data_IF_912199939648
#
_entry.id   IF_912199939648
#
_cell.length_a   1.000
_cell.length_b   1.000
_cell.length_c   1.000
_cell.angle_alpha   90.00
_cell.angle_beta   90.00
_cell.angle_gamma   90.00
#
_symmetry.space_group_name_H-M   'P 1'
#
loop_
_entity.id
_entity.type
_entity.pdbx_description
1 polymer ?
#
# COMPACT_ATOMS: atom_id res chain seq x y z
N UNK A 1 6.47 -2.57 35.73
CA UNK A 1 5.23 -2.86 36.33
C UNK A 1 3.76 -2.01 35.82
N UNK A 2 2.91 -2.86 34.77
CA UNK A 2 1.89 -2.29 34.17
C UNK A 2 0.59 -2.83 34.60
N UNK A 3 -0.16 -1.42 34.33
CA UNK A 3 -1.92 -2.16 34.36
C UNK A 3 -2.57 -3.33 33.87
N UNK A 4 -3.62 -3.55 33.89
CA UNK A 4 -4.66 -4.41 33.07
C UNK A 4 -5.03 -3.55 32.00
N UNK A 5 -5.16 -4.82 30.93
CA UNK A 5 -5.90 -3.76 29.60
C UNK A 5 -7.08 -3.02 29.44
N UNK A 6 -8.03 -3.22 30.50
CA UNK A 6 -9.36 -3.06 30.97
C UNK A 6 -8.73 -1.47 31.69
N UNK A 7 -7.64 -1.16 32.66
CA UNK A 7 -8.00 -0.21 33.44
C UNK A 7 -8.10 1.35 33.07
N UNK A 8 -8.30 2.08 33.36
CA UNK A 8 -8.57 3.47 32.92
C UNK A 8 -7.41 3.77 32.91
N UNK A 9 -7.59 5.28 32.01
CA UNK A 9 -6.46 6.31 31.36
C UNK A 9 -5.04 6.86 31.98
N UNK A 10 -5.76 7.04 33.35
CA UNK A 10 -4.95 7.41 33.96
C UNK A 10 -4.34 6.48 35.35
N UNK A 11 -4.03 5.19 35.12
CA UNK A 11 -3.47 4.04 35.92
C UNK A 11 -2.23 4.56 35.91
N UNK A 12 -1.57 3.64 36.53
CA UNK A 12 -0.13 4.17 36.73
C UNK A 12 0.84 2.80 36.59
N UNK A 13 1.75 2.85 35.83
CA UNK A 13 2.94 1.56 36.03
C UNK A 13 3.79 2.11 37.01
N UNK A 14 4.66 1.46 37.67
CA UNK A 14 5.68 1.71 38.37
C UNK A 14 6.91 1.45 37.43
N UNK A 15 7.62 1.96 37.19
CA UNK A 15 9.06 2.03 36.29
C UNK A 15 10.32 1.95 37.35
N UNK A 16 11.12 0.71 36.75
CA UNK A 16 12.36 0.84 37.89
C UNK A 16 13.32 0.79 37.06
N UNK A 17 14.51 1.72 37.43
CA UNK A 17 15.48 2.12 35.88
C UNK A 17 17.06 1.23 36.90
N UNK A 18 18.10 0.21 36.27
CA UNK A 18 19.15 -0.21 37.03
C UNK A 18 20.26 -0.06 36.04
N UNK A 19 21.07 0.73 36.19
CA UNK A 19 22.44 0.51 36.06
C UNK A 19 23.42 -0.46 36.10
N UNK A 20 24.07 -0.95 34.98
CA UNK A 20 25.12 -1.71 35.31
C UNK A 20 26.49 -1.30 34.83
N UNK A 21 27.49 -1.37 36.26
CA UNK A 21 28.13 -0.32 36.40
C UNK A 21 29.58 -1.26 36.79
N UNK A 22 30.43 -1.24 35.55
CA UNK A 22 31.70 -1.77 35.90
C UNK A 22 32.86 -0.97 36.10
N UNK A 23 33.48 -1.36 37.22
CA UNK A 23 34.66 -0.63 37.64
C UNK A 23 36.22 -0.66 36.77
N UNK A 24 35.99 -0.15 35.70
CA UNK A 24 37.40 -0.25 34.75
C UNK A 24 38.67 0.54 34.90
N UNK A 25 38.55 1.32 36.40
CA UNK A 25 39.51 2.40 36.50
C UNK A 25 40.79 2.05 37.26
N UNK A 26 40.78 0.61 37.13
CA UNK A 26 42.09 -0.13 37.86
C UNK A 26 42.71 0.03 38.98
N UNK A 27 41.86 0.68 40.08
CA UNK A 27 41.62 1.13 41.60
C UNK A 27 40.82 0.76 42.03
N UNK A 28 40.34 0.07 43.47
CA UNK A 28 38.73 0.23 43.89
C UNK A 28 37.85 1.06 44.02
N UNK A 29 37.26 1.39 44.14
CA UNK A 29 36.24 2.45 44.38
C UNK A 29 35.41 1.92 45.94
N UNK A 30 35.71 2.83 47.06
CA UNK A 30 35.48 3.03 48.30
C UNK A 30 34.54 4.17 48.97
N UNK A 31 33.22 3.84 48.76
CA UNK A 31 32.60 5.17 49.51
C UNK A 31 32.03 6.49 48.25
N UNK A 32 32.26 5.74 47.30
CA UNK A 32 32.22 6.90 45.90
C UNK A 32 31.02 7.31 45.82
N UNK A 33 30.74 8.71 45.49
CA UNK A 33 29.56 9.41 44.74
C UNK A 33 29.47 8.82 43.65
N UNK A 34 28.55 8.12 43.21
CA UNK A 34 28.57 8.38 41.84
C UNK A 34 27.31 8.62 41.18
N UNK A 35 27.56 9.17 39.79
CA UNK A 35 26.28 9.95 38.80
C UNK A 35 26.09 9.59 37.43
N UNK A 36 25.28 8.90 37.57
CA UNK A 36 25.29 8.08 35.92
C UNK A 36 24.64 9.16 34.98
N UNK A 37 25.48 8.99 33.85
CA UNK A 37 25.20 10.25 32.92
C UNK A 37 24.87 10.01 31.87
N UNK A 38 23.35 10.13 31.05
CA UNK A 38 23.17 9.55 29.93
C UNK A 38 23.03 10.79 29.10
N UNK A 39 23.38 11.34 28.03
CA UNK A 39 23.50 11.92 26.82
C UNK A 39 24.48 11.20 25.74
N UNK A 40 24.32 12.27 24.57
CA UNK A 40 25.47 11.69 23.85
C UNK A 40 26.58 12.34 23.31
N UNK A 41 27.33 12.23 24.29
CA UNK A 41 29.00 13.11 23.91
C UNK A 41 29.37 12.47 22.88
N UNK A 42 30.03 13.13 22.67
CA UNK A 42 31.13 12.22 21.63
C UNK A 42 32.74 12.32 22.65
N UNK A 43 32.78 11.01 23.03
CA UNK A 43 33.60 10.29 23.76
C UNK A 43 34.23 9.41 22.40
N UNK A 44 35.47 10.04 22.07
CA UNK A 44 36.54 9.37 20.98
C UNK A 44 37.46 8.39 22.21
N UNK A 45 37.20 6.72 21.91
CA UNK A 45 38.01 6.00 21.89
C UNK A 45 38.77 5.63 20.79
N UNK A 46 40.32 6.20 20.69
CA UNK A 46 41.11 5.48 19.80
C UNK A 46 42.06 4.07 20.36
N UNK A 47 41.83 2.54 19.73
CA UNK A 47 42.15 1.54 20.15
C UNK A 47 43.48 1.66 19.27
N UNK A 48 44.60 2.07 19.91
CA UNK A 48 45.72 2.36 19.09
C UNK A 48 47.07 0.87 18.93
N UNK A 49 46.34 -0.15 19.70
CA UNK A 49 47.17 -1.74 19.84
C UNK A 49 46.62 -2.83 18.80
N UNK A 50 44.73 -2.09 19.03
CA UNK A 50 44.16 -2.86 18.37
C UNK A 50 44.07 -3.25 16.56
N UNK A 51 44.25 -3.82 16.10
CA UNK A 51 44.80 -4.58 14.52
C UNK A 51 43.47 -4.23 13.79
N UNK A 52 43.17 -3.03 13.03
CA UNK A 52 42.51 -2.23 12.20
C UNK A 52 41.96 -4.39 10.87
N UNK A 53 40.81 -4.69 11.49
CA UNK A 53 40.42 -5.89 10.69
C UNK A 53 39.15 -5.36 9.76
N UNK A 54 39.99 -5.24 8.48
CA UNK A 54 38.78 -5.27 7.24
C UNK A 54 37.84 -6.98 7.13
N UNK A 55 36.20 -6.65 7.57
CA UNK A 55 35.63 -7.99 7.00
C UNK A 55 35.78 -8.20 6.03
N UNK A 56 35.79 -9.72 4.99
CA UNK A 56 35.68 -10.18 4.35
C UNK A 56 34.56 -10.87 4.39
N UNK A 57 33.71 -10.27 3.00
CA UNK A 57 32.31 -11.12 2.52
C UNK A 57 32.22 -12.35 2.66
N UNK A 58 31.61 -12.96 3.20
CA UNK A 58 31.33 -14.34 3.25
C UNK A 58 30.34 -14.51 1.95
N UNK A 59 30.97 -15.68 1.04
CA UNK A 59 30.07 -15.83 -0.52
C UNK A 59 28.33 -16.98 0.78
N UNK A 60 27.30 -16.34 0.52
CA UNK A 60 26.32 -18.03 1.27
C UNK A 60 26.58 -18.72 0.17
N UNK A 61 26.21 -20.11 0.45
CA UNK A 61 26.28 -21.51 0.07
C UNK A 61 24.88 -21.71 -0.40
N UNK A 62 24.11 -21.13 -1.63
CA UNK A 62 22.90 -21.62 -1.97
C UNK A 62 22.59 -22.85 -2.06
N UNK A 63 21.64 -22.74 -0.68
CA UNK A 63 20.44 -24.60 -0.80
C UNK A 63 19.32 -24.33 -1.44
N UNK A 64 18.82 -25.07 -1.79
CA UNK A 64 17.24 -25.24 -2.79
C UNK A 64 16.45 -24.22 -1.68
N UNK A 65 15.48 -23.76 -2.05
CA UNK A 65 14.38 -23.41 -1.07
C UNK A 65 13.48 -24.20 -0.49
N UNK A 66 14.00 -24.13 1.07
CA UNK A 66 13.04 -25.09 1.94
C UNK A 66 11.53 -24.57 1.67
N UNK A 67 10.86 -25.51 1.49
CA UNK A 67 9.34 -25.51 0.84
C UNK A 67 9.14 -25.32 2.45
N UNK A 68 8.60 -24.36 3.15
CA UNK A 68 7.92 -24.17 4.78
C UNK A 68 6.44 -24.09 4.56
N UNK A 69 6.13 -25.61 5.03
CA UNK A 69 4.76 -25.80 5.26
C UNK A 69 3.98 -24.93 6.11
N UNK A 70 3.51 -23.83 6.32
CA UNK A 70 2.44 -22.87 7.37
C UNK A 70 1.68 -23.47 8.08
N UNK A 71 2.02 -23.88 8.95
CA UNK A 71 0.82 -24.47 10.24
C UNK A 71 -0.62 -23.57 9.86
N UNK A 72 -1.66 -24.45 10.02
CA UNK A 72 -2.89 -23.52 10.20
C UNK A 72 -3.18 -22.49 11.23
N UNK A 73 -3.18 -22.03 11.00
CA UNK A 73 -3.48 -20.66 12.15
C UNK A 73 -5.13 -20.43 12.45
N UNK A 74 -6.05 -21.31 12.07
CA UNK A 74 -7.14 -21.10 12.40
C UNK A 74 -8.09 -19.86 11.22
N UNK A 75 -9.43 -19.47 11.56
CA UNK A 75 -9.86 -18.99 10.76
C UNK A 75 -9.75 -17.60 11.22
N UNK A 76 -10.00 -16.51 10.71
CA UNK A 76 -9.75 -15.15 10.61
C UNK A 76 -11.15 -14.32 10.53
N UNK A 77 -11.51 -13.43 11.54
CA UNK A 77 -12.64 -12.35 10.88
C UNK A 77 -12.60 -12.23 9.17
N UNK A 78 -13.63 -12.47 7.94
CA UNK A 78 -13.37 -11.89 6.92
C UNK A 78 -13.20 -11.23 6.29
N UNK A 79 -12.44 -10.25 5.79
CA UNK A 79 -12.37 -8.91 5.46
C UNK A 79 -12.95 -8.31 4.89
N UNK A 80 -13.38 -7.03 5.27
CA UNK A 80 -14.63 -6.33 4.69
C UNK A 80 -14.55 -6.06 3.82
N UNK A 81 -15.41 -6.38 3.21
CA UNK A 81 -15.52 -5.68 1.47
C UNK A 81 -14.66 -5.04 1.51
N UNK A 82 -14.24 -4.76 0.03
CA UNK A 82 -13.81 -3.84 -0.17
C UNK A 82 -14.39 -2.67 -0.48
N UNK A 83 -14.52 -1.18 -0.55
CA UNK A 83 -15.58 -0.44 -0.92
C UNK A 83 -15.83 -1.07 -2.30
N UNK A 84 -17.38 -1.25 -2.98
CA UNK A 84 -17.40 -1.30 -4.16
C UNK A 84 -16.98 -0.41 -5.19
N UNK A 85 -15.76 -1.72 -5.69
CA UNK A 85 -15.43 -1.40 -6.68
C UNK A 85 -16.34 -2.18 -8.11
N UNK A 86 -16.69 -1.61 -8.57
CA UNK A 86 -17.74 -1.65 -10.08
C UNK A 86 -17.00 -2.70 -10.51
N UNK A 87 -16.79 -4.11 -10.76
CA UNK A 87 -15.46 -4.70 -12.00
C UNK A 87 -15.62 -4.78 -12.55
N UNK A 88 -14.91 -4.87 -13.73
CA UNK A 88 -15.00 -5.17 -15.19
C UNK A 88 -15.69 -6.69 -15.60
N UNK A 89 -16.41 -6.79 -15.73
CA UNK A 89 -16.98 -8.07 -16.54
C UNK A 89 -16.50 -9.47 -15.54
N UNK A 90 -17.38 -9.54 -14.55
CA UNK A 90 -17.26 -10.82 -13.72
C UNK A 90 -17.46 -12.45 -14.31
N UNK A 91 -17.94 -12.16 -15.96
CA UNK A 91 -17.88 -13.67 -16.27
C UNK A 91 -16.76 -14.38 -16.96
N UNK A 92 -15.35 -13.52 -16.94
CA UNK A 92 -14.39 -14.38 -17.35
C UNK A 92 -13.37 -14.90 -16.11
N UNK A 93 -13.34 -14.59 -14.69
CA UNK A 93 -12.90 -14.84 -13.95
C UNK A 93 -13.19 -16.16 -13.54
N UNK A 94 -14.66 -16.74 -13.12
CA UNK A 94 -15.54 -17.53 -13.43
C UNK A 94 -15.26 -18.66 -13.76
N UNK A 95 -14.04 -18.34 -15.02
CA UNK A 95 -14.19 -19.76 -16.08
C UNK A 95 -12.48 -19.91 -15.88
N UNK A 96 -11.21 -18.74 -15.35
CA UNK A 96 -10.10 -19.52 -14.92
C UNK A 96 -10.05 -19.96 -13.51
N UNK A 97 -11.70 -20.06 -12.47
CA UNK A 97 -11.59 -20.57 -10.90
C UNK A 97 -11.92 -22.38 -11.28
N UNK A 98 -12.72 -22.44 -12.56
CA UNK A 98 -13.03 -23.90 -12.19
C UNK A 98 -11.81 -24.69 -12.93
N UNK A 99 -11.14 -24.05 -13.51
CA UNK A 99 -10.17 -24.95 -14.19
C UNK A 99 -8.73 -25.16 -13.20
N UNK A 100 -8.28 -23.88 -11.96
CA UNK A 100 -7.43 -24.45 -10.95
C UNK A 100 -8.15 -25.28 -9.90
N UNK A 101 -9.59 -25.46 -10.04
CA UNK A 101 -10.31 -26.92 -8.41
C UNK A 101 -9.94 -28.34 -9.15
N UNK A 102 -9.31 -28.62 -10.72
CA UNK A 102 -9.04 -29.89 -11.06
C UNK A 102 -7.93 -30.69 -10.81
N UNK A 103 -6.94 -29.61 -10.14
CA UNK A 103 -5.25 -30.13 -9.89
C UNK A 103 -4.89 -30.54 -8.60
N UNK A 104 -6.02 -29.95 -7.40
CA UNK A 104 -5.67 -30.21 -6.10
C UNK A 104 -6.34 -31.29 -5.22
N UNK A 105 -6.49 -32.00 -5.69
CA UNK A 105 -7.00 -33.53 -5.66
C UNK A 105 -6.41 -34.48 -5.46
N UNK A 106 -4.97 -34.67 -5.91
CA UNK A 106 -4.11 -35.83 -4.96
C UNK A 106 -3.27 -35.40 -4.49
N UNK A 107 -3.11 -36.58 -3.48
CA UNK A 107 -1.46 -36.86 -2.36
C UNK A 107 -2.46 -36.22 -1.23
N UNK A 108 -2.56 -36.71 -0.56
CA UNK A 108 -2.99 -36.83 1.13
C UNK A 108 -3.14 -38.40 2.08
N UNK A 109 -1.98 -38.60 2.60
CA UNK A 109 -1.87 -39.45 3.47
C UNK A 109 -0.29 -39.45 4.02
N UNK A 110 -0.03 -40.23 5.09
CA UNK A 110 -0.66 -40.24 6.78
C UNK A 110 0.58 -40.17 7.67
N UNK A 111 -0.34 -40.49 8.67
CA UNK A 111 0.54 -39.94 10.42
C UNK A 111 1.28 -41.04 10.72
N UNK A 112 2.04 -41.17 12.22
CA UNK A 112 1.58 -40.77 13.14
C UNK A 112 2.72 -40.33 14.54
N UNK A 113 2.56 -40.35 15.88
CA UNK A 113 2.32 -39.43 16.48
C UNK A 113 3.76 -40.19 17.39
N UNK A 114 4.77 -39.23 18.42
CA UNK A 114 5.04 -39.62 19.97
C UNK A 114 4.80 -38.19 20.78
N UNK A 115 4.49 -38.71 22.08
CA UNK A 115 4.15 -37.89 22.87
C UNK A 115 5.49 -37.05 24.10
N UNK A 116 5.14 -36.02 24.58
CA UNK A 116 5.78 -35.18 26.10
C UNK A 116 6.99 -34.86 26.02
N UNK A 117 6.88 -34.36 27.28
CA UNK A 117 6.20 -33.33 28.52
C UNK A 117 6.49 -31.81 28.33
N UNK A 118 6.01 -31.19 29.11
CA UNK A 118 6.29 -29.63 29.64
C UNK A 118 6.04 -30.10 31.41
N UNK A 119 6.30 -28.71 32.27
CA UNK A 119 6.99 -27.52 32.15
C UNK A 119 7.95 -27.49 33.32
N UNK A 120 8.46 -26.60 33.63
CA UNK A 120 9.86 -26.15 34.86
C UNK A 120 9.02 -24.26 35.50
N UNK A 121 8.91 -24.46 36.60
CA UNK A 121 8.04 -23.23 37.24
C UNK A 121 9.04 -22.24 37.48
N UNK A 122 8.79 -21.15 37.90
CA UNK A 122 9.31 -19.98 38.29
C UNK A 122 9.95 -19.40 39.58
N UNK A 123 10.94 -18.87 39.48
CA UNK A 123 11.28 -18.24 41.09
C UNK A 123 10.87 -17.06 41.38
N UNK A 124 10.26 -16.99 42.75
CA UNK A 124 9.96 -15.65 42.62
C UNK A 124 11.03 -15.03 43.66
N UNK A 125 10.95 -13.74 43.51
CA UNK A 125 12.21 -12.95 44.81
C UNK A 125 11.30 -11.75 44.87
N UNK A 126 11.26 -11.52 45.99
CA UNK A 126 10.49 -10.15 46.52
C UNK A 126 11.75 -9.33 46.61
N UNK A 127 11.56 -8.10 45.72
CA UNK A 127 12.42 -6.64 45.70
C UNK A 127 11.90 -6.19 47.46
N UNK A 128 13.10 -5.65 47.87
CA UNK A 128 12.66 -4.78 48.88
C UNK A 128 13.21 -3.44 48.35
N UNK A 129 12.07 -2.57 49.22
CA UNK A 129 12.00 -0.73 48.57
C UNK A 129 13.63 -0.17 48.72
N UNK A 130 13.86 0.54 47.75
CA UNK A 130 15.03 1.19 47.14
C UNK A 130 15.01 2.71 47.82
N UNK A 131 15.46 3.40 48.40
CA UNK A 131 15.69 5.30 48.25
C UNK A 131 15.89 5.11 46.94
N UNK A 132 15.44 6.71 46.46
CA UNK A 132 15.42 7.17 45.40
C UNK A 132 16.59 7.96 45.11
N UNK A 133 17.50 7.76 43.64
CA UNK A 133 18.08 8.98 43.74
C UNK A 133 18.20 10.39 42.88
N UNK A 134 18.47 11.35 43.36
CA UNK A 134 18.67 12.59 42.98
C UNK A 134 18.96 13.18 41.82
N UNK A 135 18.10 12.99 41.05
CA UNK A 135 18.21 13.20 39.61
C UNK A 135 18.76 15.32 38.97
N UNK A 136 19.15 15.19 38.51
CA UNK A 136 20.04 16.89 37.84
C UNK A 136 19.81 17.00 36.63
N UNK A 137 18.74 17.56 35.79
CA UNK A 137 18.70 17.89 34.73
C UNK A 137 19.25 18.98 34.16
N UNK A 138 20.43 19.11 32.91
CA UNK A 138 20.45 20.23 31.83
C UNK A 138 20.54 19.88 30.68
N UNK A 139 20.25 21.04 29.60
CA UNK A 139 20.14 20.08 28.31
C UNK A 139 21.06 19.44 27.96
N UNK A 140 20.19 18.74 27.44
CA UNK A 140 20.78 17.63 26.91
C UNK A 140 21.41 16.40 27.45
N UNK A 141 21.50 16.68 29.13
CA UNK A 141 22.28 15.47 29.61
C UNK A 141 21.81 15.44 30.90
N UNK A 142 21.07 14.32 30.96
CA UNK A 142 20.81 13.54 32.32
C UNK A 142 21.50 12.89 33.12
N UNK A 143 21.60 13.70 34.77
CA UNK A 143 22.63 12.90 35.69
C UNK A 143 21.79 11.93 36.53
N UNK A 144 21.60 11.29 36.91
CA UNK A 144 20.98 10.33 38.02
C UNK A 144 22.26 10.03 38.95
N UNK A 145 22.36 10.84 40.06
CA UNK A 145 23.38 10.93 41.17
C UNK A 145 22.60 10.06 42.46
N UNK A 146 23.12 8.72 42.19
CA UNK A 146 22.45 7.41 43.53
C UNK A 146 22.92 8.29 44.80
N UNK A 147 21.47 8.01 45.95
CA UNK A 147 21.50 8.22 46.57
C UNK A 147 22.35 8.12 47.83
N UNK A 148 23.32 6.49 47.78
CA UNK A 148 24.02 6.36 48.73
C UNK A 148 25.16 5.98 47.96
N UNK A 149 26.56 5.98 48.55
CA UNK A 149 27.84 6.22 48.39
C UNK A 149 28.06 4.71 47.34
N UNK A 150 28.69 4.31 46.92
CA UNK A 150 29.12 3.04 46.24
C UNK A 150 30.40 2.59 45.94
N UNK A 151 30.75 1.30 46.52
CA UNK A 151 31.92 0.23 46.70
C UNK A 151 32.00 -0.71 45.64
N UNK A 152 32.80 -0.87 44.39
CA UNK A 152 33.09 -1.28 43.50
C UNK A 152 34.26 -1.78 43.59
N UNK A 153 34.82 -2.70 43.69
CA UNK A 153 36.60 -3.73 43.61
C UNK A 153 36.78 -3.18 41.76
N UNK A 154 38.07 -2.74 41.54
CA UNK A 154 38.48 -3.27 40.23
C UNK A 154 38.10 -4.42 39.50
N UNK A 155 37.40 -4.31 38.61
CA UNK A 155 37.49 -4.98 37.41
C UNK A 155 35.89 -5.40 37.72
N UNK A 156 35.29 -5.71 39.50
CA UNK A 156 34.18 -5.98 39.15
C UNK A 156 32.92 -5.27 38.41
N UNK A 157 32.13 -5.94 38.35
CA UNK A 157 30.48 -5.54 37.66
C UNK A 157 29.41 -5.27 39.30
N UNK A 158 29.00 -4.14 39.49
CA UNK A 158 27.76 -3.89 40.08
C UNK A 158 26.16 -3.26 39.29
N UNK A 159 25.06 -4.00 39.94
CA UNK A 159 23.96 -3.67 39.38
C UNK A 159 23.45 -2.51 40.30
N UNK A 160 23.32 -1.69 39.80
CA UNK A 160 22.79 -0.02 41.02
C UNK A 160 21.56 0.53 40.26
N UNK A 161 20.19 0.20 41.30
CA UNK A 161 19.04 0.66 41.25
C UNK A 161 19.46 2.34 40.86
N UNK A 162 18.90 3.62 39.86
CA UNK A 162 18.92 4.72 39.58
C UNK A 162 17.76 5.22 39.59
N UNK A 163 16.36 4.82 39.78
CA UNK A 163 14.73 4.75 39.44
C UNK A 163 14.27 4.25 39.79
N UNK A 164 12.97 4.91 40.40
CA UNK A 164 11.87 3.95 41.19
C UNK A 164 10.77 4.97 41.10
N UNK A 165 9.99 5.06 39.89
CA UNK A 165 9.19 5.94 40.08
C UNK A 165 7.34 5.62 39.31
N UNK A 166 6.99 6.13 39.64
CA UNK A 166 5.27 5.94 39.39
C UNK A 166 4.78 6.90 38.13
N UNK A 167 4.42 6.42 36.81
CA UNK A 167 4.20 7.22 36.01
C UNK A 167 2.74 6.90 35.46
N UNK A 168 1.97 7.91 34.58
CA UNK A 168 0.70 7.63 33.92
C UNK A 168 1.21 6.28 32.99
N UNK A 169 0.27 5.40 33.00
CA UNK A 169 0.39 4.50 31.67
C UNK A 169 -0.61 4.01 31.48
N UNK A 170 -1.02 3.47 30.48
CA UNK A 170 -2.28 2.82 29.82
C UNK A 170 -1.73 1.38 28.83
N UNK A 171 -2.89 0.29 29.19
CA UNK A 171 -2.45 -1.06 28.22
C UNK A 171 -3.12 -0.47 27.10
N UNK A 172 -2.57 -0.54 25.93
CA UNK A 172 -3.54 -0.50 24.37
C UNK A 172 -2.84 -1.63 23.15
N UNK A 173 -4.36 -2.08 22.38
CA UNK A 173 -3.55 -2.54 21.56
C UNK A 173 -3.08 -1.60 20.27
N UNK A 174 -1.43 -2.09 19.88
CA UNK A 174 -1.13 -0.96 18.81
C UNK A 174 -0.86 -1.47 17.58
N UNK A 175 -1.85 -0.95 16.33
CA UNK A 175 -1.26 -1.43 14.92
C UNK A 175 -0.70 -0.01 13.54
N UNK A 176 0.31 -1.14 13.57
CA UNK A 176 1.19 -0.40 12.54
C UNK A 176 0.95 -1.15 11.14
N UNK A 177 1.21 -2.52 11.35
CA UNK A 177 0.68 -3.20 9.68
C UNK A 177 -0.66 -4.03 9.90
N UNK A 178 -1.20 -3.46 8.68
CA UNK A 178 -2.62 -3.84 7.98
C UNK A 178 -3.10 -5.18 8.09
N UNK A 179 -1.47 -5.93 7.40
CA UNK A 179 -1.67 -7.02 7.28
C UNK A 179 -1.45 -8.37 8.19
N UNK A 180 -1.08 -7.61 9.22
CA UNK A 180 -0.77 -8.65 10.38
C UNK A 180 -1.97 -9.44 11.08
N UNK A 181 -2.13 -10.27 11.08
CA UNK A 181 -3.34 -11.08 12.07
C UNK A 181 -3.35 -10.64 13.22
N UNK A 182 -2.59 -10.26 13.87
CA UNK A 182 -2.59 -9.59 15.00
C UNK A 182 -2.15 -8.35 15.73
N UNK A 183 -2.61 -7.57 16.51
CA UNK A 183 -2.09 -6.40 17.18
C UNK A 183 -0.83 -6.65 17.94
N UNK A 184 0.09 -5.64 18.05
CA UNK A 184 0.68 -5.49 19.25
C UNK A 184 -0.13 -4.96 20.45
N UNK A 185 0.63 -5.56 21.35
CA UNK A 185 0.58 -5.58 22.48
C UNK A 185 1.14 -4.34 23.37
N UNK A 186 1.10 -3.02 23.62
CA UNK A 186 2.00 -2.18 24.20
C UNK A 186 1.24 -1.56 25.34
N UNK A 187 1.99 -0.40 26.00
CA UNK A 187 1.94 0.46 26.97
C UNK A 187 2.10 1.81 26.37
N UNK A 188 0.94 2.42 26.62
CA UNK A 188 1.46 3.64 26.35
C UNK A 188 2.16 4.86 27.78
N UNK A 189 2.98 5.14 27.78
CA UNK A 189 3.88 5.07 29.13
C UNK A 189 3.92 7.04 28.90
N UNK A 190 3.27 8.10 30.06
CA UNK A 190 3.79 9.60 29.97
C UNK A 190 4.96 9.58 30.88
N UNK A 191 5.94 10.34 30.67
CA UNK A 191 7.16 10.59 31.77
C UNK A 191 6.63 11.56 32.22
N UNK A 192 6.12 11.35 33.71
CA UNK A 192 5.34 12.42 34.50
C UNK A 192 6.77 12.92 35.60
N UNK A 193 7.84 12.61 35.54
CA UNK A 193 9.11 13.02 35.87
C UNK A 193 9.58 14.18 35.36
N UNK A 194 10.22 15.15 36.15
CA UNK A 194 11.18 16.24 35.62
C UNK A 194 12.32 15.89 35.18
N UNK A 195 12.85 14.54 34.74
CA UNK A 195 14.37 13.97 34.09
C UNK A 195 13.62 13.05 32.74
N UNK A 196 14.56 13.52 32.02
CA UNK A 196 14.48 12.67 30.30
C UNK A 196 14.95 10.80 31.19
N UNK A 197 13.99 10.25 30.60
CA UNK A 197 13.99 8.68 30.69
C UNK A 197 15.31 8.11 29.96
N UNK A 198 16.03 7.87 30.30
CA UNK A 198 16.99 7.05 29.06
C UNK A 198 16.77 6.19 28.39
N UNK A 199 17.21 6.02 27.33
CA UNK A 199 17.37 4.81 26.39
C UNK A 199 17.76 3.48 26.87
N UNK A 200 17.19 2.70 26.40
CA UNK A 200 17.18 1.11 27.78
C UNK A 200 16.29 0.12 26.87
N UNK A 201 16.47 -1.47 27.81
CA UNK A 201 15.74 -2.12 27.30
C UNK A 201 14.56 -2.17 28.48
N UNK A 202 13.40 -1.96 28.39
CA UNK A 202 12.11 -2.62 29.29
C UNK A 202 11.54 -3.63 29.22
N UNK A 203 11.75 -4.27 30.70
CA UNK A 203 11.29 -6.09 31.22
C UNK A 203 9.55 -5.47 31.11
N UNK A 204 8.63 -5.83 30.44
CA UNK A 204 7.26 -5.36 31.20
C UNK A 204 6.89 -6.50 32.01
N UNK A 205 6.20 -6.41 33.20
CA UNK A 205 5.26 -7.32 33.85
C UNK A 205 3.74 -7.03 33.72
N UNK A 206 3.12 -7.42 34.44
CA UNK A 206 1.65 -6.88 34.82
C UNK A 206 1.38 -7.28 36.12
N UNK A 207 0.27 -6.34 36.50
CA UNK A 207 0.07 -5.92 37.93
C UNK A 207 -1.42 -5.86 37.93
N UNK A 208 -1.41 -6.37 38.99
CA UNK A 208 -3.24 -6.04 39.59
C UNK A 208 -4.05 -7.16 40.19
N UNK A 209 -5.55 -7.87 39.70
CA UNK A 209 -6.12 -8.71 40.54
C UNK A 209 -6.60 -9.74 39.01
N UNK A 210 -5.43 -11.03 39.08
CA UNK A 210 -5.35 -12.24 38.13
C UNK A 210 -4.53 -12.83 37.68
N UNK A 211 -4.67 -13.77 36.36
CA UNK A 211 -3.33 -14.27 36.18
C UNK A 211 -2.36 -13.35 35.70
N UNK A 212 -2.09 -12.38 35.51
CA UNK A 212 -1.54 -11.21 35.17
C UNK A 212 -0.53 -10.96 35.66
N UNK A 213 -0.83 -10.87 37.28
CA UNK A 213 -0.06 -10.30 38.24
C UNK A 213 1.47 -10.74 38.65
N UNK A 214 2.23 -9.86 38.59
CA UNK A 214 3.93 -10.26 38.74
C UNK A 214 4.30 -11.01 37.52
N UNK A 215 3.47 -11.61 35.97
CA UNK A 215 3.82 -12.50 35.24
C UNK A 215 4.41 -11.40 34.16
N UNK A 216 5.45 -12.09 33.44
CA UNK A 216 6.48 -11.73 32.51
C UNK A 216 5.52 -11.43 31.25
N UNK A 217 5.34 -10.53 31.13
CA UNK A 217 4.84 -9.93 29.61
C UNK A 217 5.52 -9.71 28.44
N UNK A 218 6.70 -9.50 28.46
CA UNK A 218 7.82 -9.60 27.12
C UNK A 218 8.65 -8.35 27.55
N UNK A 219 9.44 -7.97 26.72
CA UNK A 219 10.44 -7.24 26.93
C UNK A 219 9.72 -5.86 25.34
N UNK A 220 10.41 -4.60 25.66
CA UNK A 220 10.20 -3.46 24.97
C UNK A 220 11.57 -2.23 24.56
N UNK A 221 11.51 -1.80 23.46
CA UNK A 221 12.88 -1.21 23.43
C UNK A 221 11.75 0.33 24.03
N UNK A 222 12.91 0.98 25.06
CA UNK A 222 12.59 2.15 25.54
C UNK A 222 13.33 3.33 24.69
N UNK A 223 12.82 4.29 24.15
CA UNK A 223 13.86 5.19 23.45
C UNK A 223 13.60 6.71 24.53
N UNK A 224 14.49 6.94 24.72
CA UNK A 224 14.53 8.81 25.37
C UNK A 224 13.13 9.19 24.81
N UNK A 225 12.93 9.76 26.78
CA UNK A 225 11.60 10.06 26.83
C UNK A 225 11.82 11.20 27.80
N UNK A 226 11.32 12.91 27.11
CA UNK A 226 11.73 13.70 27.52
C UNK A 226 10.42 14.23 28.76
N UNK A 227 10.80 14.89 29.61
CA UNK A 227 9.64 15.35 30.44
C UNK A 227 8.31 15.81 30.17
N UNK A 228 7.14 15.20 30.36
CA UNK A 228 6.04 15.47 29.80
C UNK A 228 5.62 14.86 28.29
N UNK A 229 6.58 14.13 27.51
CA UNK A 229 6.23 13.10 26.60
C UNK A 229 5.68 11.65 26.86
N UNK A 230 5.04 11.41 26.03
CA UNK A 230 4.32 10.10 26.06
C UNK A 230 4.98 8.97 24.50
N UNK A 231 5.27 8.00 24.98
CA UNK A 231 5.27 6.81 23.96
C UNK A 231 4.89 5.32 24.28
N UNK A 232 4.52 4.71 22.87
CA UNK A 232 4.23 3.38 23.47
C UNK A 232 5.30 2.33 23.06
N UNK A 233 5.26 1.79 23.70
CA UNK A 233 5.95 0.48 24.04
C UNK A 233 5.97 -1.30 23.81
N UNK A 234 5.80 -1.34 22.63
CA UNK A 234 5.16 -2.65 22.38
C UNK A 234 6.18 -3.38 23.09
N UNK A 235 5.61 -4.52 23.66
CA UNK A 235 5.69 -5.82 23.98
C UNK A 235 5.54 -7.31 23.69
N UNK A 236 4.51 -7.33 22.92
CA UNK A 236 3.71 -8.77 22.26
C UNK A 236 3.38 -8.80 21.31
N UNK A 237 2.75 -9.76 20.71
CA UNK A 237 1.22 -9.71 19.61
C UNK A 237 0.67 -10.27 20.77
N UNK A 238 -0.88 -9.90 20.18
CA UNK A 238 -1.94 -10.20 21.57
C UNK A 238 -2.73 -11.33 20.35
N UNK A 239 -2.02 -12.78 20.39
CA UNK A 239 -3.37 -14.12 19.97
C UNK A 239 -4.41 -13.78 19.72
N UNK A 240 -4.94 -13.83 20.97
CA UNK A 240 -6.49 -13.86 21.25
C UNK A 240 -7.25 -12.18 20.58
N UNK A 241 -6.61 -11.54 20.17
CA UNK A 241 -7.27 -10.47 19.13
C UNK A 241 -6.74 -10.54 17.74
N UNK A 242 -7.94 -11.20 16.83
CA UNK A 242 -7.67 -11.40 15.41
C UNK A 242 -7.90 -9.58 14.29
N UNK A 243 -7.49 -9.80 13.66
CA UNK A 243 -7.25 -8.45 12.58
C UNK A 243 -7.20 -9.21 10.72
N UNK A 244 -7.78 -8.54 10.23
CA UNK A 244 -7.61 -8.51 8.67
C UNK A 244 -7.86 -7.26 8.13
N UNK A 245 -7.20 -6.56 7.45
CA UNK A 245 -7.10 -5.30 6.42
C UNK A 245 -8.14 -5.81 5.20
N UNK A 246 -8.17 -4.80 5.01
CA UNK A 246 -8.32 -4.89 3.41
C UNK A 246 -7.89 -3.24 2.19
N UNK A 247 -7.55 -3.43 1.55
CA UNK A 247 -7.26 -1.74 1.13
C UNK A 247 -8.38 -1.64 -0.33
N UNK A 248 -8.60 -0.64 -0.95
CA UNK A 248 -9.52 -0.25 -1.71
C UNK A 248 -9.10 1.13 -2.28
N UNK A 249 -9.23 1.42 -3.73
CA UNK A 249 -9.13 2.51 -4.64
C UNK A 249 -9.90 3.14 -5.48
N UNK A 250 -10.82 3.96 -5.44
CA UNK A 250 -11.25 4.27 -6.30
C UNK A 250 -11.75 5.33 -6.54
N UNK A 251 -11.43 6.24 -8.16
CA UNK A 251 -11.41 7.26 -9.04
C UNK A 251 -12.73 7.36 -9.16
N UNK A 252 -13.52 8.87 -9.08
CA UNK A 252 -14.83 9.25 -9.04
C UNK A 252 -14.30 10.22 -10.14
N UNK A 253 -15.09 10.11 -11.62
CA UNK A 253 -14.73 11.67 -12.02
C UNK A 253 -15.70 12.55 -11.57
N UNK A 254 -15.30 14.19 -11.51
CA UNK A 254 -15.87 15.25 -10.86
C UNK A 254 -16.20 15.94 -11.89
N UNK A 255 -15.38 16.12 -12.79
CA UNK A 255 -15.22 17.34 -13.85
C UNK A 255 -15.05 17.14 -14.99
N UNK A 256 -15.51 17.54 -15.93
CA UNK A 256 -14.84 17.13 -17.57
C UNK A 256 -14.81 18.98 -18.48
N UNK A 257 -13.46 18.82 -19.29
CA UNK A 257 -13.15 19.83 -20.49
C UNK A 257 -12.80 19.49 -21.32
N UNK A 258 -13.25 19.81 -22.51
CA UNK A 258 -12.69 19.69 -23.63
C UNK A 258 -11.90 21.42 -24.11
N UNK A 259 -10.40 20.71 -24.40
CA UNK A 259 -9.71 21.97 -24.65
C UNK A 259 -9.32 21.46 -26.26
N UNK A 260 -9.12 22.91 -26.84
CA UNK A 260 -9.04 22.73 -28.16
C UNK A 260 -7.77 22.20 -28.73
N UNK A 261 -7.57 21.42 -29.65
CA UNK A 261 -6.80 20.42 -30.05
C UNK A 261 -7.15 19.12 -29.75
N UNK A 262 -8.00 18.91 -29.02
CA UNK A 262 -8.80 17.61 -28.90
C UNK A 262 -8.23 16.57 -27.13
N UNK A 263 -8.04 17.91 -26.29
CA UNK A 263 -7.45 17.27 -25.24
C UNK A 263 -8.54 17.38 -24.14
N UNK A 264 -9.11 16.02 -24.10
CA UNK A 264 -10.15 15.87 -22.86
C UNK A 264 -9.14 15.72 -21.63
N UNK A 265 -9.66 16.73 -20.57
CA UNK A 265 -9.18 16.87 -19.60
C UNK A 265 -10.71 16.54 -18.37
N UNK A 266 -10.27 15.29 -17.86
CA UNK A 266 -11.15 14.70 -16.34
C UNK A 266 -10.42 15.09 -15.25
N UNK A 267 -11.26 15.55 -14.44
CA UNK A 267 -11.12 16.17 -13.23
C UNK A 267 -11.35 14.44 -12.26
N UNK A 268 -10.63 14.25 -11.02
CA UNK A 268 -10.95 12.92 -10.35
C UNK A 268 -10.90 13.21 -8.87
N UNK A 269 -11.45 12.86 -8.40
CA UNK A 269 -11.56 12.69 -6.87
C UNK A 269 -11.05 11.34 -6.71
N UNK A 270 -9.91 11.03 -6.09
CA UNK A 270 -9.06 9.69 -5.72
C UNK A 270 -9.94 9.76 -4.03
N UNK A 271 -10.20 7.89 -4.12
CA UNK A 271 -10.80 7.83 -2.36
C UNK A 271 -9.84 6.66 -2.35
N UNK A 272 -8.70 6.93 -1.47
CA UNK A 272 -8.06 5.78 -1.11
C UNK A 272 -8.54 5.01 0.17
N UNK A 273 -8.92 4.00 0.46
CA UNK A 273 -9.79 3.40 1.86
C UNK A 273 -8.73 2.47 2.19
N UNK A 274 -8.61 2.45 3.38
CA UNK A 274 -8.37 0.94 4.47
C UNK A 274 -9.12 1.06 5.63
N UNK A 275 -9.35 -0.74 5.19
CA UNK A 275 -10.50 -1.05 6.25
C UNK A 275 -10.12 -2.33 6.89
N UNK A 276 -9.95 -2.08 8.06
CA UNK A 276 -9.33 -2.99 9.05
C UNK A 276 -10.88 -3.83 10.31
N UNK A 277 -11.13 -4.75 9.63
CA UNK A 277 -11.83 -6.06 10.66
C UNK A 277 -11.00 -6.61 11.74
N UNK A 278 -11.86 -6.22 12.80
CA UNK A 278 -11.36 -6.33 14.19
C UNK A 278 -12.05 -7.67 14.80
N UNK A 279 -11.63 -8.16 15.41
CA UNK A 279 -12.47 -9.20 16.28
C UNK A 279 -11.48 -9.77 17.52
N UNK A 280 -12.27 -8.57 18.82
CA UNK A 280 -11.59 -8.82 20.04
C UNK A 280 -11.37 -9.51 20.67
N UNK A 281 -12.79 -10.67 20.35
CA UNK A 281 -13.04 -12.20 21.15
C UNK A 281 -13.51 -11.89 22.44
N UNK A 282 -14.11 -10.80 22.90
CA UNK A 282 -14.68 -10.26 23.89
C UNK A 282 -13.70 -9.80 24.95
N UNK A 283 -12.64 -9.10 24.63
CA UNK A 283 -11.55 -8.59 25.02
C UNK A 283 -11.88 -6.90 24.61
N UNK A 284 -11.80 -5.93 26.00
CA UNK A 284 -12.02 -4.76 26.09
C UNK A 284 -10.95 -4.10 26.57
N UNK A 285 -10.96 -2.72 25.41
CA UNK A 285 -9.89 -1.72 25.70
C UNK A 285 -9.52 -0.61 24.47
N UNK A 286 -8.31 -0.45 24.79
CA UNK A 286 -7.93 1.05 23.81
C UNK A 286 -7.16 0.08 22.51
N UNK A 287 -7.51 1.01 21.44
CA UNK A 287 -6.68 0.55 20.33
C UNK A 287 -5.83 1.62 19.37
N UNK A 288 -4.90 1.88 19.47
CA UNK A 288 -4.35 2.69 18.62
C UNK A 288 -4.09 2.21 17.06
N UNK A 289 -3.88 3.24 16.41
CA UNK A 289 -3.82 2.45 14.94
C UNK A 289 -3.26 3.99 14.11
N UNK A 290 -1.36 3.68 13.53
CA UNK A 290 -0.70 4.43 12.99
C UNK A 290 -1.25 3.97 11.32
N UNK A 291 -1.29 5.33 10.67
CA UNK A 291 -2.17 5.23 9.52
C UNK A 291 -0.94 6.27 8.66
N UNK A 292 -0.55 6.12 7.30
CA UNK A 292 0.41 6.49 6.66
C UNK A 292 0.02 8.13 6.31
N UNK A 293 0.93 8.75 6.47
CA UNK A 293 0.99 10.20 5.51
C UNK A 293 0.76 10.19 4.07
N UNK A 294 -0.17 10.93 3.84
CA UNK A 294 -0.17 10.69 2.28
C UNK A 294 -0.33 11.96 1.54
N UNK A 295 1.06 11.97 1.04
CA UNK A 295 0.77 13.81 0.38
C UNK A 295 -0.13 13.74 -0.48
N UNK A 296 -0.26 15.23 -0.34
CA UNK A 296 -1.50 16.00 -1.07
C UNK A 296 -2.65 15.11 -0.88
N UNK A 297 -3.22 14.38 0.06
CA UNK A 297 -4.29 13.85 0.22
C UNK A 297 -5.39 13.89 1.63
N UNK A 298 -6.06 14.38 1.60
CA UNK A 298 -6.84 14.51 2.93
C UNK A 298 -7.06 13.87 3.71
N UNK A 299 -7.21 13.41 4.89
CA UNK A 299 -7.75 12.18 5.71
C UNK A 299 -8.87 12.46 5.79
N UNK A 300 -9.54 11.43 5.78
CA UNK A 300 -11.48 11.93 6.45
C UNK A 300 -11.78 10.36 7.13
N UNK A 301 -11.02 10.59 8.49
CA UNK A 301 -11.08 10.18 9.68
C UNK A 301 -10.25 11.03 10.94
N UNK A 302 -10.88 10.60 11.92
CA UNK A 302 -10.10 11.64 12.86
C UNK A 302 -8.62 11.09 13.64
N UNK A 303 -7.94 12.52 13.46
CA UNK A 303 -6.62 11.88 13.67
C UNK A 303 -6.22 12.92 15.32
N UNK A 304 -6.20 11.76 16.26
CA UNK A 304 -5.72 11.89 17.34
C UNK A 304 -4.45 12.77 18.00
N UNK A 305 -3.37 12.17 17.46
CA UNK A 305 -1.79 12.81 16.91
C UNK A 305 -1.42 12.72 15.58
N UNK A 306 0.19 13.05 15.27
CA UNK A 306 1.04 12.64 14.05
C UNK A 306 2.06 12.10 15.18
N UNK A 307 2.90 11.36 14.50
CA UNK A 307 4.27 10.09 15.72
C UNK A 307 4.74 9.97 14.65
N UNK A 308 5.86 9.14 14.67
CA UNK A 308 7.21 8.78 13.65
C UNK A 308 6.45 7.69 12.01
N UNK A 309 5.25 7.02 12.59
CA UNK A 309 4.62 5.85 11.49
C UNK A 309 3.40 6.98 10.79
N UNK A 310 3.21 8.19 11.31
CA UNK A 310 2.07 9.05 10.27
C UNK A 310 1.36 9.23 11.43
N UNK A 311 0.21 9.49 11.08
CA UNK A 311 -1.20 9.91 11.22
C UNK A 311 -1.64 8.72 12.28
N UNK A 312 -2.22 9.14 13.76
CA UNK A 312 -2.67 7.94 15.11
C UNK A 312 -4.39 8.43 14.68
N UNK A 313 -5.01 7.32 15.04
CA UNK A 313 -5.89 7.26 15.11
C UNK A 313 -6.40 6.29 16.54
N UNK A 314 -7.54 6.96 17.42
CA UNK A 314 -7.59 5.85 18.46
C UNK A 314 -9.03 5.18 18.48
N UNK A 315 -9.15 4.21 19.17
CA UNK A 315 -10.72 3.83 18.85
C UNK A 315 -10.60 2.67 20.11
N UNK A 316 -12.12 2.23 20.86
CA UNK A 316 -12.34 1.74 22.07
C UNK A 316 -12.77 0.88 21.59
N UNK A 317 -12.86 -0.77 21.59
CA UNK A 317 -12.77 -2.57 21.51
C UNK A 317 -13.56 -2.22 22.79
N UNK A 318 -15.40 -2.69 22.32
CA UNK A 318 -16.11 -2.98 23.69
C UNK A 318 -16.28 -4.48 23.76
N UNK A 319 -15.33 -5.42 23.29
CA UNK A 319 -15.00 -6.79 23.00
C UNK A 319 -16.26 -7.47 21.99
N UNK A 320 -16.92 -6.21 20.76
CA UNK A 320 -17.48 -6.77 19.71
C UNK A 320 -16.61 -7.05 18.63
N UNK A 321 -16.90 -7.70 17.45
CA UNK A 321 -16.22 -7.65 15.94
C UNK A 321 -16.42 -5.92 15.53
N UNK A 322 -15.60 -5.62 14.98
CA UNK A 322 -15.94 -3.78 14.55
C UNK A 322 -15.13 -3.95 13.34
N UNK A 323 -15.41 -3.25 12.45
CA UNK A 323 -14.71 -2.28 11.54
C UNK A 323 -14.66 -1.22 11.13
N UNK A 324 -13.15 -0.88 11.57
CA UNK A 324 -12.83 0.47 11.32
C UNK A 324 -12.06 0.76 10.16
N UNK A 325 -13.14 2.10 9.38
CA UNK A 325 -12.39 2.44 7.75
C UNK A 325 -11.80 3.50 7.75
N UNK A 326 -10.73 3.41 6.93
CA UNK A 326 -9.46 4.87 6.87
C UNK A 326 -9.76 5.38 5.54
N UNK A 327 -10.16 6.53 5.02
CA UNK A 327 -10.11 7.08 3.95
C UNK A 327 -9.02 8.47 3.65
N UNK A 328 -8.75 8.49 2.48
CA UNK A 328 -8.07 9.71 2.23
C UNK A 328 -8.31 10.11 0.62
N UNK A 329 -8.60 11.31 0.60
CA UNK A 329 -9.31 11.88 -0.50
C UNK A 329 -8.32 13.01 -1.08
N UNK A 330 -7.61 12.51 -2.88
CA UNK A 330 -7.01 13.73 -3.52
C UNK A 330 -7.47 14.34 -4.17
N UNK A 331 -7.74 15.33 -5.14
CA UNK A 331 -7.87 15.80 -6.03
C UNK A 331 -6.68 15.60 -7.29
N UNK A 332 -6.92 15.26 -8.53
CA UNK A 332 -5.86 14.89 -9.66
C UNK A 332 -6.71 14.98 -10.93
N UNK A 333 -6.02 15.74 -11.75
CA UNK A 333 -6.59 15.55 -13.07
C UNK A 333 -5.91 14.83 -14.27
N UNK A 334 -6.44 14.10 -15.31
CA UNK A 334 -5.96 13.06 -15.97
C UNK A 334 -6.52 14.43 -17.66
N UNK A 335 -5.24 14.49 -18.08
CA UNK A 335 -5.52 14.49 -19.78
C UNK A 335 -5.51 13.39 -20.54
N UNK A 336 -6.10 13.45 -21.58
CA UNK A 336 -6.27 12.60 -22.21
C UNK A 336 -6.37 13.21 -23.82
N UNK A 337 -5.37 13.02 -24.68
CA UNK A 337 -5.57 13.48 -25.84
C UNK A 337 -6.38 12.13 -26.85
N UNK A 338 -7.49 13.16 -27.49
CA UNK A 338 -8.69 12.44 -28.56
C UNK A 338 -8.13 12.04 -29.43
N UNK A 339 -6.32 12.37 -30.15
CA UNK A 339 -6.22 11.94 -31.10
C UNK A 339 -4.68 11.87 -30.61
N UNK A 340 -3.70 11.04 -31.13
CA UNK A 340 -2.75 10.12 -31.05
C UNK A 340 -1.79 11.37 -32.00
N UNK A 341 -1.23 12.77 -31.22
CA UNK A 341 -0.26 13.14 -32.11
C UNK A 341 0.83 12.65 -32.95
N UNK A 342 1.15 10.69 -32.23
CA UNK A 342 2.33 10.20 -33.15
C UNK A 342 1.89 10.03 -34.56
N UNK A 343 0.45 10.14 -34.82
CA UNK A 343 -0.23 9.83 -36.24
C UNK A 343 0.08 11.08 -37.07
N UNK A 344 0.25 12.32 -36.84
CA UNK A 344 0.55 13.59 -37.45
C UNK A 344 -0.65 14.48 -37.66
N UNK A 345 -0.79 14.84 -38.59
CA UNK A 345 -1.87 15.63 -38.48
C UNK A 345 -3.06 15.00 -39.32
N UNK A 346 -4.41 14.65 -38.70
CA UNK A 346 -5.34 14.48 -39.35
C UNK A 346 -6.25 14.76 -40.84
N UNK A 347 -5.65 15.87 -40.74
CA UNK A 347 -6.32 16.31 -42.38
C UNK A 347 -5.40 16.33 -43.70
N UNK A 348 -4.14 15.52 -42.99
CA UNK A 348 -2.99 15.20 -44.21
C UNK A 348 -3.41 13.35 -44.34
N UNK A 349 -3.48 13.00 -43.62
CA UNK A 349 -4.13 11.85 -43.79
C UNK A 349 -4.72 10.92 -44.38
N UNK A 350 -4.27 9.81 -45.45
CA UNK A 350 -4.42 8.93 -46.59
C UNK A 350 -4.33 7.77 -46.58
N UNK A 351 -5.57 7.11 -46.40
CA UNK A 351 -5.45 5.84 -46.30
C UNK A 351 -5.28 4.79 -47.58
N UNK A 352 -4.57 5.39 -48.66
CA UNK A 352 -3.85 4.94 -49.50
C UNK A 352 -2.48 4.75 -48.71
N UNK A 353 -1.49 5.36 -48.21
CA UNK A 353 -0.38 5.75 -47.37
C UNK A 353 -0.88 4.99 -45.89
N UNK A 354 -1.56 4.99 -45.46
CA UNK A 354 -1.87 4.70 -44.08
C UNK A 354 -2.40 3.27 -43.73
N UNK A 355 -1.68 2.25 -42.98
CA UNK A 355 -2.24 1.21 -42.69
C UNK A 355 -3.14 1.08 -41.60
N UNK A 356 -4.33 1.55 -41.87
CA UNK A 356 -5.89 1.44 -41.27
C UNK A 356 -5.71 0.26 -40.20
N UNK A 357 -5.88 -1.20 -40.43
CA UNK A 357 -5.72 -2.15 -39.65
C UNK A 357 -4.99 -2.51 -39.29
N UNK A 358 -3.75 -2.09 -39.00
CA UNK A 358 -2.56 -2.14 -37.60
C UNK A 358 -2.51 -0.62 -37.02
N UNK A 359 -2.87 0.24 -37.60
CA UNK A 359 -3.50 1.50 -36.51
C UNK A 359 -4.61 1.77 -35.30
N UNK A 360 -5.62 0.87 -35.99
CA UNK A 360 -6.91 0.95 -35.57
C UNK A 360 -7.18 1.38 -33.54
N UNK A 361 -6.49 0.87 -33.12
CA UNK A 361 -6.21 1.43 -31.71
C UNK A 361 -6.00 2.42 -31.44
N UNK A 362 -5.09 2.90 -32.32
CA UNK A 362 -4.63 4.41 -31.94
C UNK A 362 -5.75 5.45 -32.88
N UNK A 363 -6.50 5.07 -33.49
CA UNK A 363 -7.59 5.71 -34.23
C UNK A 363 -8.76 6.02 -33.20
N UNK A 364 -9.17 7.40 -33.38
CA UNK A 364 -10.68 7.34 -32.98
C UNK A 364 -11.90 6.97 -32.80
N UNK A 365 -12.31 6.12 -32.01
CA UNK A 365 -13.19 5.13 -32.74
C UNK A 365 -12.73 3.75 -32.43
N UNK A 366 -11.84 3.61 -31.88
CA UNK A 366 -11.23 2.64 -32.24
C UNK A 366 -11.86 2.11 -30.65
N UNK A 367 -11.46 0.64 -30.18
CA UNK A 367 -11.92 0.29 -28.87
C UNK A 367 -12.01 0.21 -27.59
N UNK A 368 -10.38 0.91 -27.54
CA UNK A 368 -9.83 1.84 -26.45
C UNK A 368 -10.37 3.07 -25.92
N UNK A 369 -10.33 3.76 -26.79
CA UNK A 369 -10.71 5.40 -26.49
C UNK A 369 -12.16 5.64 -26.34
N UNK A 370 -13.53 4.87 -26.51
CA UNK A 370 -14.52 4.95 -26.56
C UNK A 370 -15.23 5.00 -25.38
N UNK A 371 -14.65 3.05 -24.49
CA UNK A 371 -15.13 2.16 -23.66
C UNK A 371 -14.67 3.47 -22.12
N UNK A 372 -13.45 4.09 -22.27
CA UNK A 372 -13.02 4.66 -21.51
C UNK A 372 -13.82 6.40 -20.75
N UNK A 373 -14.67 6.78 -22.16
CA UNK A 373 -15.26 7.69 -21.75
C UNK A 373 -16.44 7.60 -21.80
N UNK A 374 -17.16 6.51 -22.12
CA UNK A 374 -18.01 6.04 -21.44
C UNK A 374 -18.24 5.66 -20.22
N UNK A 375 -17.17 4.40 -19.40
CA UNK A 375 -17.51 4.75 -17.87
C UNK A 375 -17.70 5.68 -17.34
N UNK A 376 -16.71 7.06 -17.34
CA UNK A 376 -16.42 8.24 -17.08
C UNK A 376 -17.91 8.75 -17.09
N UNK A 377 -18.86 8.77 -18.28
CA UNK A 377 -20.02 9.37 -18.47
C UNK A 377 -20.90 8.94 -17.66
N UNK A 378 -20.81 7.76 -17.62
CA UNK A 378 -21.83 6.80 -16.33
C UNK A 378 -21.90 6.98 -15.56
N UNK A 379 -20.14 7.18 -14.46
CA UNK A 379 -20.00 7.74 -13.00
C UNK A 379 -20.25 8.75 -13.08
N UNK A 380 -20.17 9.82 -13.38
CA UNK A 380 -19.74 11.23 -13.57
C UNK A 380 -21.31 11.88 -13.05
N UNK A 381 -21.26 12.16 -11.42
CA UNK A 381 -22.67 12.99 -11.17
C UNK A 381 -23.69 13.34 -11.85
N UNK A 382 -24.33 14.07 -12.20
CA UNK A 382 -25.46 14.52 -12.47
C UNK A 382 -25.45 16.12 -13.08
N UNK A 383 -25.08 16.64 -11.95
CA UNK A 383 -24.75 17.85 -11.84
C UNK A 383 -23.51 18.75 -11.91
N UNK A 384 -22.30 17.55 -12.41
CA UNK A 384 -20.72 17.61 -12.67
C UNK A 384 -20.56 18.77 -13.74
N UNK A 385 -19.72 19.53 -13.75
CA UNK A 385 -19.34 20.20 -14.65
C UNK A 385 -18.74 19.60 -15.98
N UNK A 386 -19.36 20.33 -17.11
CA UNK A 386 -18.76 19.35 -17.88
C UNK A 386 -19.58 18.28 -18.57
N UNK A 387 -20.23 17.64 -17.67
CA UNK A 387 -21.11 16.46 -17.80
C UNK A 387 -22.13 16.20 -19.67
N UNK A 388 -22.59 17.10 -19.66
CA UNK A 388 -22.95 17.59 -21.29
C UNK A 388 -21.85 17.82 -22.47
N UNK A 389 -20.41 18.03 -21.89
CA UNK A 389 -19.98 18.13 -23.03
C UNK A 389 -18.77 16.72 -23.41
N UNK A 390 -19.26 15.61 -22.23
CA UNK A 390 -18.68 14.92 -22.29
C UNK A 390 -19.55 13.99 -22.89
N UNK A 391 -20.76 13.67 -22.40
CA UNK A 391 -21.88 13.08 -22.73
C UNK A 391 -21.79 13.36 -24.54
N UNK A 392 -21.42 14.58 -24.89
CA UNK A 392 -21.98 15.37 -26.17
C UNK A 392 -20.15 14.52 -27.45
N UNK A 393 -19.15 14.43 -26.52
CA UNK A 393 -17.88 14.00 -27.24
C UNK A 393 -18.27 12.12 -26.94
N UNK A 394 -18.76 11.31 -26.08
CA UNK A 394 -19.23 10.14 -25.61
C UNK A 394 -19.92 9.81 -27.57
N UNK A 395 -21.05 10.43 -27.83
CA UNK A 395 -21.77 10.67 -28.58
C UNK A 395 -20.63 11.03 -30.25
N UNK A 396 -20.24 11.73 -30.38
CA UNK A 396 -19.14 12.08 -31.54
C UNK A 396 -18.30 10.96 -31.53
N UNK A 397 -17.59 9.71 -30.65
CA UNK A 397 -16.62 8.65 -30.39
C UNK A 397 -18.10 7.42 -31.22
N UNK A 398 -18.88 7.53 -30.80
CA UNK A 398 -19.77 6.44 -31.32
C UNK A 398 -20.16 6.93 -32.83
N UNK A 399 -20.33 8.03 -33.42
CA UNK A 399 -20.45 8.08 -34.98
C UNK A 399 -19.11 7.80 -35.45
N UNK A 400 -18.21 8.46 -35.21
CA UNK A 400 -16.52 8.25 -35.57
C UNK A 400 -16.52 6.56 -35.58
N UNK A 401 -16.62 5.78 -35.04
CA UNK A 401 -16.69 4.64 -34.64
C UNK A 401 -17.26 3.47 -36.45
N UNK A 402 -18.94 4.52 -36.50
CA UNK A 402 -19.56 4.10 -37.20
C UNK A 402 -18.55 4.05 -38.88
N UNK A 403 -18.57 5.90 -38.86
CA UNK A 403 -17.83 6.06 -40.01
C UNK A 403 -16.60 5.50 -40.51
N UNK A 404 -15.63 5.01 -39.03
CA UNK A 404 -14.28 4.11 -39.17
C UNK A 404 -14.38 2.74 -39.76
N UNK A 405 -15.94 1.92 -39.23
CA UNK A 405 -16.13 1.03 -39.74
C UNK A 405 -16.25 0.75 -41.09
N UNK A 406 -17.11 1.62 -41.66
CA UNK A 406 -17.40 2.08 -43.32
C UNK A 406 -16.22 2.10 -44.10
N UNK A 407 -15.82 3.33 -43.57
CA UNK A 407 -14.47 3.23 -44.41
C UNK A 407 -13.18 1.93 -44.12
N UNK A 408 -12.99 1.19 -43.33
CA UNK A 408 -12.65 0.15 -43.59
C UNK A 408 -13.16 -1.26 -44.19
N UNK A 409 -14.51 -1.08 -44.52
CA UNK A 409 -15.20 -1.75 -45.22
C UNK A 409 -14.91 -1.73 -46.92
N UNK A 410 -15.21 -0.13 -47.55
CA UNK A 410 -14.39 0.39 -48.46
C UNK A 410 -13.02 0.22 -48.67
N UNK A 411 -12.55 0.35 -48.09
CA UNK A 411 -10.87 0.06 -48.37
C UNK A 411 -10.54 -1.67 -48.71
N UNK A 412 -11.39 -2.66 -47.86
CA UNK A 412 -11.39 -4.35 -48.09
C UNK A 412 -12.06 -4.59 -49.39
N UNK A 413 -13.32 -3.40 -50.11
CA UNK A 413 -13.59 -3.72 -50.99
C UNK A 413 -12.74 -3.34 -52.33
N UNK A 414 -11.98 -2.33 -52.40
CA UNK A 414 -11.09 -1.58 -52.86
C UNK A 414 -9.70 -2.49 -53.31
N UNK A 415 -9.37 -3.02 -52.11
CA UNK A 415 -8.49 -4.05 -52.06
C UNK A 415 -8.14 -5.22 -52.78
N UNK A 416 -10.20 -5.62 -52.67
CA UNK A 416 -10.69 -6.92 -53.23
C UNK A 416 -10.67 -6.49 -54.90
N UNK A 417 -11.12 -5.54 -55.03
CA UNK A 417 -11.20 -4.88 -56.78
C UNK A 417 -10.29 -4.92 -57.01
N UNK A 418 -8.71 -4.13 -56.69
CA UNK A 418 -7.38 -4.45 -57.13
C UNK A 418 -6.73 -5.56 -57.49
N UNK A 419 -7.02 -6.65 -56.53
CA UNK A 419 -6.53 -8.15 -56.99
C UNK A 419 -7.18 -8.68 -57.93
N UNK A 420 -8.55 -8.32 -58.57
CA UNK A 420 -9.32 -9.16 -59.55
C UNK A 420 -8.88 -8.24 -60.70
N UNK A 421 -8.57 -6.96 -60.60
CA UNK A 421 -8.11 -6.02 -61.46
C UNK A 421 -6.76 -6.73 -62.03
N UNK A 422 -5.96 -7.35 -60.95
CA UNK A 422 -4.50 -7.53 -61.38
C UNK A 422 -4.56 -8.79 -61.99
N UNK A 423 -5.30 -9.47 -61.40
CA UNK A 423 -5.71 -11.62 -62.23
C UNK A 423 -6.70 -10.83 -63.29
N UNK A 424 -7.53 -10.17 -63.56
CA UNK A 424 -8.23 -9.82 -65.31
C UNK A 424 -6.92 -9.12 -66.24
N UNK A 425 -5.85 -8.39 -65.75
CA UNK A 425 -4.55 -7.84 -66.52
C UNK A 425 -4.02 -9.15 -66.93
N UNK A 426 -3.32 -10.51 -65.93
CA UNK A 426 -2.86 -12.13 -66.01
C UNK A 426 -3.77 -12.17 -67.42
N UNK A 427 -4.94 -12.47 -66.92
CA UNK A 427 -5.81 -13.30 -68.00
C UNK A 427 -6.08 -12.75 -69.15
N UNK A 428 -5.55 -11.72 -69.66
CA UNK A 428 -5.92 -10.71 -71.00
C UNK A 428 -3.96 -11.21 -71.62
N UNK A 429 -2.83 -11.11 -71.03
CA UNK A 429 -1.77 -11.50 -71.33
C UNK A 429 -1.69 -12.85 -71.52
N UNK A 430 -2.36 -14.30 -71.10
CA UNK A 430 -2.52 -15.69 -71.13
C UNK A 430 -2.73 -15.75 -72.38
N UNK A 431 -3.96 -15.72 -72.28
CA UNK A 431 -5.28 -15.44 -73.78
C UNK A 431 -5.09 -15.42 -75.08
N UNK A 432 -5.43 -16.33 -76.07
CA UNK A 432 -5.53 -15.44 -77.31
C UNK A 432 -6.90 -15.59 -78.21
N UNK A 433 -6.91 -15.30 -79.15
CA UNK A 433 -8.10 -15.35 -80.06
C UNK A 433 -9.54 -14.87 -79.54
N UNK A 434 -10.62 -15.71 -79.45
CA UNK A 434 -11.60 -14.88 -79.37
C UNK A 434 -11.97 -14.58 -77.36
N UNK A 435 -11.31 -15.66 -76.73
CA UNK A 435 -10.99 -15.35 -75.04
C UNK A 435 -10.44 -14.46 -74.88
N UNK A 436 -9.27 -14.08 -75.79
CA UNK A 436 -8.98 -12.66 -75.00
C UNK A 436 -9.72 -11.15 -75.20
N UNK A 437 -10.75 -11.75 -76.23
CA UNK A 437 -11.90 -10.28 -76.37
C UNK A 437 -12.63 -10.20 -74.87
N UNK A 438 -13.13 -11.82 -74.83
CA UNK A 438 -14.15 -11.90 -73.65
C UNK A 438 -13.13 -11.31 -72.13
N UNK A 439 -11.78 -11.95 -72.11
CA UNK A 439 -10.91 -11.44 -70.80
C UNK A 439 -10.47 -9.90 -71.09
N UNK A 440 -10.60 -9.09 -71.97
CA UNK A 440 -11.04 -7.39 -72.56
C UNK A 440 -11.77 -7.27 -72.09
N UNK A 441 -13.17 -7.63 -72.31
CA UNK A 441 -14.43 -7.26 -71.38
C UNK A 441 -14.79 -7.74 -69.94
N UNK A 442 -13.71 -8.13 -68.79
CA UNK A 442 -14.03 -8.59 -67.68
C UNK A 442 -12.67 -7.56 -67.33
N UNK A 443 -11.89 -7.19 -67.85
CA UNK A 443 -10.75 -6.10 -67.41
C UNK A 443 -11.29 -4.49 -67.70
N UNK A 444 -12.18 -4.25 -68.47
CA UNK A 444 -12.45 -3.44 -68.78
C UNK A 444 -13.41 -3.21 -67.16
N UNK A 445 -14.49 -4.57 -66.97
CA UNK A 445 -15.51 -4.21 -65.39
C UNK A 445 -14.68 -4.33 -64.64
N UNK A 446 -13.43 -4.84 -64.13
CA UNK A 446 -12.69 -4.88 -63.53
C UNK A 446 -11.84 -3.24 -62.81
N UNK A 447 -11.41 -2.60 -64.53
CA UNK A 447 -11.02 -1.57 -64.06
C UNK A 447 -12.24 -0.17 -63.51
N UNK A 448 -13.34 -0.38 -63.77
CA UNK A 448 -14.52 0.19 -63.45
C UNK A 448 -14.38 -0.28 -62.18
N UNK A 449 -14.87 -1.21 -61.51
CA UNK A 449 -14.58 -1.73 -60.27
C UNK A 449 -13.89 -1.09 -59.11
N UNK A 450 -12.44 -1.13 -59.46
CA UNK A 450 -11.63 -0.64 -58.94
C UNK A 450 -11.55 1.25 -58.53
N UNK A 451 -12.11 1.47 -60.16
CA UNK A 451 -12.36 3.48 -59.64
C UNK A 451 -13.53 3.83 -58.79
N UNK A 452 -14.83 2.79 -59.25
CA UNK A 452 -15.92 2.68 -57.71
C UNK A 452 -15.37 2.52 -56.60
N UNK A 453 -14.92 1.70 -56.31
CA UNK A 453 -14.18 1.05 -55.13
C UNK A 453 -13.86 1.77 -54.06
N UNK A 454 -12.38 2.16 -55.73
CA UNK A 454 -11.81 3.71 -54.95
C UNK A 454 -12.18 5.00 -54.46
N UNK A 455 -13.48 5.55 -55.29
CA UNK A 455 -13.70 6.89 -55.13
C UNK A 455 -14.74 6.41 -53.81
N UNK A 456 -15.72 5.25 -53.68
CA UNK A 456 -15.78 5.13 -52.15
C UNK A 456 -15.08 5.52 -51.18
N UNK A 457 -13.93 5.02 -50.90
CA UNK A 457 -13.05 4.59 -50.32
C UNK A 457 -12.73 5.84 -49.41
N UNK A 458 -12.01 6.45 -50.71
CA UNK A 458 -12.00 8.31 -50.43
C UNK A 458 -13.35 8.98 -49.39
N UNK A 459 -14.10 8.60 -50.38
CA UNK A 459 -15.71 9.26 -49.42
C UNK A 459 -16.22 9.09 -47.83
N UNK A 460 -15.76 7.74 -47.95
CA UNK A 460 -15.77 7.39 -46.76
C UNK A 460 -14.84 7.30 -45.82
N UNK A 461 -13.58 7.49 -46.02
CA UNK A 461 -12.61 7.98 -45.31
C UNK A 461 -12.49 9.73 -44.98
N UNK A 462 -12.80 10.49 -46.45
CA UNK A 462 -13.01 11.68 -45.62
C UNK A 462 -14.19 12.14 -44.77
N UNK A 463 -15.07 12.10 -45.08
CA UNK A 463 -16.28 11.91 -43.89
C UNK A 463 -15.94 11.44 -42.79
N UNK A 464 -14.86 10.56 -42.59
CA UNK A 464 -14.24 10.12 -41.05
C UNK A 464 -13.39 11.00 -40.78
N UNK A 465 -12.58 11.56 -41.69
CA UNK A 465 -11.27 12.76 -41.12
C UNK A 465 -12.33 13.94 -40.67
N UNK A 466 -13.14 14.27 -41.70
CA UNK A 466 -14.12 15.93 -41.48
C UNK A 466 -14.47 15.77 -39.97
N UNK A 467 -15.73 14.43 -39.46
CA UNK A 467 -16.01 14.39 -38.26
C UNK A 467 -15.15 14.26 -37.11
N UNK A 468 -13.86 13.69 -37.65
CA UNK A 468 -12.53 13.86 -36.58
C UNK A 468 -12.27 15.45 -36.35
N UNK A 469 -11.96 15.90 -37.06
CA UNK A 469 -11.73 17.73 -37.36
C UNK A 469 -12.69 18.35 -36.63
N UNK A 470 -13.58 18.24 -36.93
CA UNK A 470 -15.03 18.60 -36.22
C UNK A 470 -14.89 18.71 -34.76
N UNK A 471 -14.80 17.25 -34.02
CA UNK A 471 -14.59 16.69 -32.88
C UNK A 471 -13.30 17.63 -32.22
N UNK A 472 -11.73 17.81 -33.10
CA UNK A 472 -10.80 18.01 -32.49
C UNK A 472 -10.47 19.61 -32.48
N UNK A 473 -11.94 20.01 -32.98
CA UNK A 473 -12.15 21.70 -33.18
C UNK A 473 -12.76 22.48 -31.96
N UNK A 474 -13.74 21.54 -31.72
CA UNK A 474 -14.41 21.50 -30.11
C UNK A 474 -13.66 21.86 -29.24
N UNK A 475 -13.61 23.19 -28.38
CA UNK A 475 -13.08 23.50 -26.87
C UNK A 475 -13.32 24.82 -27.00
N UNK A 476 -13.40 25.22 -25.38
CA UNK A 476 -13.48 26.59 -25.09
C UNK A 476 -12.25 27.13 -24.83
#
# INVERSE_FOLDING_TARGET
MVPPADAPADAQARLQGWAVVENRSGADWDGVRLSLVSGNPAAYHQPLYAPILVQRPELPVRVPEAVRVQPDTGGRPPPPPPPAVVPYDARQMAEAERMRGYAAQAYRGAAPAIAMPAPAAPMGGAAAAVDTATAAASAGRVAFTLANPVTIRAGETANVPFLDARLPADRVWWVQDFSARNPLQAVRLRNATNETLPDGLATVYGTGSGAEDGAFLGDAELRAVQPGETRLLAFGRDRDVQMTGSTGQVDNPTRFELRRGGVAVVSFLRRDERALAIDPRGARGRIVIDLPRVQGAEPRFTVASEGDFGLRHEAVLDGTPTTLRFAWEREYRREMPLWDPGLGDPALLRWRDFDVEANLRRLPGGPATSDALGVYAGRMPENAPGRAELLATVAAYGELRELLDKARAAIRAYATADVALNRARQAVEDRSGPEREEARRRLNRASQGVESAGTAADAAWDAWVARLQALLARGG
#
